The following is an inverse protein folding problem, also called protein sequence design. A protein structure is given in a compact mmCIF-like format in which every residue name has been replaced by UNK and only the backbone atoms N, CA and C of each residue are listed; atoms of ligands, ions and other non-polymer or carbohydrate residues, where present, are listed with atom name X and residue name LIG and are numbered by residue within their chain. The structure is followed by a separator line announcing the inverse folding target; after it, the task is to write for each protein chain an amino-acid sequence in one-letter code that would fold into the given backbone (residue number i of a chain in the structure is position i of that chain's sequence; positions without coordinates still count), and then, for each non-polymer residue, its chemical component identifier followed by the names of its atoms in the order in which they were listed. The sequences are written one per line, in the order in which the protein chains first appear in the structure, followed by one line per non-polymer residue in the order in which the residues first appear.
data_IF_285259566877
#
_entry.id   IF_285259566877
#
_cell.length_a   1.000
_cell.length_b   1.000
_cell.length_c   1.000
_cell.angle_alpha   90.00
_cell.angle_beta   90.00
_cell.angle_gamma   90.00
#
_symmetry.space_group_name_H-M   'P 1'
#
loop_
_entity.id
_entity.type
_entity.pdbx_description
1 polymer ?
#
# COMPACT_ATOMS: atom_id res chain seq x y z
N UNK A 1 -0.43 -25.28 2.06
CA UNK A 1 -1.05 -24.18 1.45
C UNK A 1 0.02 -22.87 0.81
N UNK A 2 1.02 -22.78 1.66
CA UNK A 2 1.57 -21.83 1.19
C UNK A 2 2.19 -21.47 -0.14
N UNK A 3 2.65 -22.83 -0.65
CA UNK A 3 3.37 -22.77 -2.10
C UNK A 3 2.21 -22.57 -3.01
N UNK A 4 1.07 -22.62 -2.42
CA UNK A 4 0.13 -22.73 -3.73
C UNK A 4 -0.35 -20.81 -3.53
N UNK A 5 -0.25 -19.88 -2.53
CA UNK A 5 -0.67 -18.84 -2.58
C UNK A 5 0.75 -18.23 -2.88
N UNK A 6 2.33 -18.67 -2.39
CA UNK A 6 3.61 -17.76 -3.12
C UNK A 6 3.15 -17.83 -4.79
N UNK A 7 2.76 -19.38 -5.46
CA UNK A 7 2.60 -19.54 -6.80
C UNK A 7 1.30 -18.63 -7.33
N UNK A 8 0.36 -18.15 -6.55
CA UNK A 8 -0.87 -17.15 -7.24
C UNK A 8 -0.35 -15.53 -7.50
N UNK A 9 0.60 -15.42 -5.86
CA UNK A 9 1.26 -14.39 -5.99
C UNK A 9 2.36 -13.81 -7.34
N UNK A 10 3.32 -14.94 -7.50
CA UNK A 10 4.31 -15.19 -8.85
C UNK A 10 3.52 -14.40 -9.85
N UNK A 11 2.40 -15.46 -10.26
CA UNK A 11 2.06 -14.59 -11.65
C UNK A 11 0.93 -13.69 -11.42
N UNK A 12 0.36 -13.24 -10.28
CA UNK A 12 -0.35 -11.77 -10.36
C UNK A 12 0.82 -10.97 -11.17
N UNK A 13 1.94 -10.94 -10.02
CA UNK A 13 2.95 -10.25 -9.94
C UNK A 13 3.80 -10.06 -11.34
N UNK A 14 3.67 -11.08 -12.26
CA UNK A 14 4.23 -11.36 -13.60
C UNK A 14 3.24 -10.88 -14.07
N UNK A 15 1.98 -10.67 -14.16
CA UNK A 15 1.35 -10.18 -15.22
C UNK A 15 0.70 -8.31 -15.03
N UNK A 16 1.23 -8.24 -13.72
CA UNK A 16 1.32 -6.46 -13.26
C UNK A 16 2.18 -6.13 -14.26
N UNK A 17 3.66 -6.74 -14.29
CA UNK A 17 5.07 -6.87 -15.10
C UNK A 17 4.67 -6.46 -16.34
N UNK A 18 3.73 -7.10 -17.26
CA UNK A 18 3.08 -7.47 -17.86
C UNK A 18 2.45 -6.28 -18.32
N UNK A 19 1.59 -5.98 -17.95
CA UNK A 19 0.53 -4.66 -17.74
C UNK A 19 1.32 -2.98 -17.80
N UNK A 20 2.38 -3.45 -17.10
CA UNK A 20 3.01 -1.77 -17.02
C UNK A 20 4.01 -2.16 -18.62
N UNK A 21 4.46 -2.91 -18.79
CA UNK A 21 5.28 -3.08 -20.17
C UNK A 21 4.26 -2.26 -21.11
N UNK A 22 3.14 -3.28 -21.25
CA UNK A 22 2.19 -2.61 -22.37
C UNK A 22 1.48 -1.14 -22.27
N UNK A 23 1.69 -0.63 -21.08
CA UNK A 23 1.43 0.84 -20.29
C UNK A 23 2.69 1.54 -21.25
N UNK A 24 3.86 1.74 -20.78
CA UNK A 24 5.47 2.03 -21.07
C UNK A 24 4.86 2.28 -22.81
N UNK A 25 4.36 1.17 -23.37
CA UNK A 25 4.93 0.88 -24.75
C UNK A 25 3.59 1.83 -25.54
N UNK A 26 2.41 1.18 -24.95
CA UNK A 26 1.21 2.65 -25.52
C UNK A 26 1.47 4.34 -25.32
N UNK A 27 2.42 4.54 -24.42
CA UNK A 27 2.76 6.19 -24.01
C UNK A 27 3.52 6.27 -24.88
N UNK A 28 4.63 5.65 -25.45
CA UNK A 28 5.93 5.42 -25.98
C UNK A 28 5.63 5.68 -27.46
N UNK A 29 4.13 5.16 -27.88
CA UNK A 29 3.46 5.22 -29.46
C UNK A 29 2.35 6.50 -29.31
N UNK A 30 1.69 7.16 -28.45
CA UNK A 30 0.98 8.25 -28.25
C UNK A 30 2.25 9.51 -28.44
N UNK A 31 3.45 9.19 -27.71
CA UNK A 31 4.46 10.43 -28.12
C UNK A 31 4.88 10.69 -29.36
N UNK A 32 5.06 9.12 -29.87
CA UNK A 32 5.75 9.31 -31.50
C UNK A 32 4.89 10.05 -31.99
N UNK A 33 3.17 9.56 -31.92
CA UNK A 33 1.98 10.12 -32.66
C UNK A 33 2.14 11.91 -32.25
N UNK A 34 2.08 11.99 -31.41
CA UNK A 34 2.20 13.96 -31.12
C UNK A 34 3.23 14.22 -31.36
N UNK A 35 4.87 13.74 -31.52
CA UNK A 35 5.41 14.72 -32.04
C UNK A 35 5.25 15.17 -33.66
N UNK A 36 5.15 13.06 -34.28
CA UNK A 36 4.65 13.25 -35.54
C UNK A 36 3.49 14.51 -36.09
N UNK A 37 2.91 14.55 -35.68
CA UNK A 37 1.62 15.82 -35.48
C UNK A 37 2.01 16.85 -35.74
N UNK A 38 2.82 17.30 -34.08
CA UNK A 38 3.69 18.47 -34.05
C UNK A 38 4.61 18.85 -35.50
N UNK A 39 5.25 17.89 -35.91
CA UNK A 39 5.96 18.09 -37.32
C UNK A 39 5.16 18.70 -38.34
N UNK A 40 3.94 17.57 -38.78
CA UNK A 40 3.26 18.13 -39.61
C UNK A 40 2.80 19.58 -39.66
N UNK A 41 2.39 19.59 -38.37
CA UNK A 41 1.62 21.41 -37.98
C UNK A 41 3.00 22.05 -38.45
N UNK A 42 3.77 22.12 -37.85
CA UNK A 42 4.94 23.03 -37.93
C UNK A 42 4.90 23.23 -39.55
N UNK A 43 5.66 21.93 -40.24
CA UNK A 43 6.03 21.80 -42.19
C UNK A 43 4.46 22.67 -42.86
N UNK A 44 3.21 22.93 -42.34
CA UNK A 44 2.35 23.43 -42.56
C UNK A 44 2.63 24.70 -42.95
N UNK A 45 2.63 25.50 -40.95
CA UNK A 45 2.80 27.05 -41.18
C UNK A 45 3.95 27.57 -41.42
N UNK A 46 5.36 26.43 -41.81
CA UNK A 46 6.54 27.16 -42.70
C UNK A 46 6.16 27.23 -43.94
N UNK A 47 5.05 26.98 -44.97
CA UNK A 47 4.93 26.33 -45.73
C UNK A 47 3.75 28.33 -46.31
N UNK A 48 2.94 28.28 -45.26
CA UNK A 48 2.30 28.91 -45.44
C UNK A 48 2.87 30.07 -45.18
N UNK A 49 4.12 30.28 -44.47
CA UNK A 49 4.61 31.74 -44.83
C UNK A 49 5.60 32.24 -45.55
N UNK A 50 6.22 31.14 -46.25
CA UNK A 50 6.87 31.30 -47.32
C UNK A 50 5.96 31.53 -48.76
N UNK A 51 4.70 31.00 -48.54
CA UNK A 51 3.47 31.21 -49.71
C UNK A 51 3.02 32.91 -49.26
N UNK A 52 3.02 33.38 -48.55
CA UNK A 52 2.77 34.80 -48.18
C UNK A 52 3.88 36.25 -48.32
N UNK A 53 5.46 35.79 -47.91
CA UNK A 53 6.29 35.96 -47.98
C UNK A 53 6.27 36.38 -49.81
N UNK A 54 6.30 35.36 -50.54
CA UNK A 54 6.09 35.24 -52.25
C UNK A 54 5.56 35.92 -52.76
N UNK A 55 4.31 36.28 -52.39
CA UNK A 55 3.01 36.96 -53.00
C UNK A 55 3.17 38.32 -52.37
N UNK A 56 4.00 38.88 -51.31
CA UNK A 56 4.30 39.75 -50.66
C UNK A 56 5.36 40.54 -51.85
N UNK A 57 6.69 39.79 -51.86
CA UNK A 57 7.66 39.98 -52.74
C UNK A 57 7.21 40.40 -54.32
N UNK A 58 6.13 39.43 -54.62
CA UNK A 58 5.70 39.98 -56.48
C UNK A 58 4.74 41.21 -56.21
N UNK A 59 4.33 41.59 -55.07
CA UNK A 59 3.12 43.04 -54.96
C UNK A 59 4.42 44.10 -54.88
N UNK A 60 5.30 44.05 -53.93
CA UNK A 60 6.60 44.71 -54.14
C UNK A 60 7.15 45.46 -55.52
N UNK A 61 7.15 44.06 -56.28
CA UNK A 61 7.70 43.88 -57.12
C UNK A 61 6.92 44.95 -58.33
N UNK A 62 5.46 44.55 -58.85
CA UNK A 62 4.94 45.45 -59.25
C UNK A 62 4.78 47.08 -58.50
N UNK A 63 4.70 47.41 -57.69
CA UNK A 63 4.41 48.93 -57.01
C UNK A 63 5.96 49.71 -57.78
N UNK A 64 6.77 49.27 -58.48
CA UNK A 64 7.89 50.19 -58.87
C UNK A 64 6.81 50.66 -60.21
N UNK A 65 6.74 52.35 -59.72
CA UNK A 65 5.34 53.19 -60.47
C UNK A 65 6.24 53.92 -61.47
N UNK A 66 6.59 53.36 -62.73
CA UNK A 66 6.27 54.23 -63.70
C UNK A 66 5.41 54.42 -64.26
N UNK A 67 4.33 53.03 -64.68
CA UNK A 67 3.36 53.37 -65.65
C UNK A 67 2.02 54.33 -65.46
N UNK A 68 1.92 54.60 -63.72
CA UNK A 68 0.84 55.10 -63.62
C UNK A 68 0.58 56.52 -63.79
N UNK A 69 2.40 57.02 -63.59
CA UNK A 69 2.67 58.58 -63.62
C UNK A 69 2.89 59.15 -65.13
N UNK A 70 2.88 57.80 -65.90
CA UNK A 70 3.29 57.87 -67.25
C UNK A 70 1.73 57.93 -68.01
N UNK A 71 0.39 57.60 -67.64
CA UNK A 71 -0.54 57.63 -68.19
C UNK A 71 -1.39 58.99 -67.40
N UNK A 72 -0.79 59.44 -66.51
CA UNK A 72 -1.35 60.55 -66.29
C UNK A 72 -0.80 62.29 -66.68
N UNK A 73 0.42 61.82 -67.25
CA UNK A 73 1.33 63.02 -67.90
C UNK A 73 0.93 63.07 -69.54
N UNK A 74 0.41 61.67 -69.88
CA UNK A 74 -0.33 61.44 -71.30
C UNK A 74 -2.22 62.34 -71.01
N UNK A 75 -2.22 62.63 -70.17
CA UNK A 75 -4.01 63.35 -70.39
C UNK A 75 -3.58 64.76 -71.01
N UNK A 76 -4.18 65.13 -72.22
CA UNK A 76 -4.27 66.52 -72.37
C UNK A 76 -5.82 67.22 -71.95
N UNK A 77 -6.94 66.84 -71.86
CA UNK A 77 -8.04 67.57 -71.33
C UNK A 77 -7.90 67.67 -69.67
N UNK A 78 -7.78 69.39 -68.82
CA UNK A 78 -7.79 69.86 -68.08
C UNK A 78 -8.85 69.16 -67.01
N UNK A 79 -10.20 68.83 -67.25
CA UNK A 79 -11.03 68.33 -66.83
C UNK A 79 -11.06 66.73 -66.40
N UNK A 80 -10.72 66.22 -67.24
CA UNK A 80 -10.15 64.62 -66.99
C UNK A 80 -9.50 64.41 -66.26
N UNK A 81 -8.09 65.18 -66.29
CA UNK A 81 -6.74 64.89 -65.01
C UNK A 81 -7.40 65.50 -63.91
N UNK A 82 -8.27 66.55 -64.07
CA UNK A 82 -8.47 67.15 -62.47
C UNK A 82 -9.53 65.75 -61.82
N UNK A 83 -10.46 65.22 -62.71
CA UNK A 83 -11.35 64.03 -61.89
C UNK A 83 -10.30 63.12 -61.84
N UNK A 84 -9.42 62.22 -62.06
CA UNK A 84 -8.32 61.20 -61.96
C UNK A 84 -7.76 61.55 -60.91
N UNK A 85 -7.33 62.98 -60.25
CA UNK A 85 -6.30 63.46 -59.73
C UNK A 85 -7.49 63.45 -57.88
N UNK A 86 -8.59 63.96 -58.35
CA UNK A 86 -9.74 63.68 -57.31
C UNK A 86 -9.74 62.80 -56.75
N UNK A 87 -9.87 61.37 -57.77
CA UNK A 87 -9.86 60.06 -57.19
C UNK A 87 -8.70 59.49 -56.95
N UNK A 88 -7.87 59.63 -57.30
CA UNK A 88 -6.51 59.35 -56.78
C UNK A 88 -6.42 59.82 -54.97
N UNK A 89 -7.14 61.21 -55.04
CA UNK A 89 -6.76 61.41 -53.78
C UNK A 89 -7.87 61.55 -52.67
N UNK A 90 -8.98 61.08 -52.89
CA UNK A 90 -10.09 59.93 -52.63
C UNK A 90 -9.26 58.20 -52.15
N UNK A 91 -9.10 58.13 -52.98
CA UNK A 91 -8.47 56.48 -52.82
C UNK A 91 -6.88 56.57 -51.84
N UNK A 92 -6.33 57.52 -51.88
CA UNK A 92 -4.96 57.49 -50.99
C UNK A 92 -5.64 58.39 -49.44
N UNK A 93 -6.76 58.42 -49.36
CA UNK A 93 -7.36 59.09 -47.83
C UNK A 93 -7.84 57.97 -47.31
N UNK A 94 -8.65 57.23 -48.28
CA UNK A 94 -9.13 55.75 -48.00
C UNK A 94 -8.91 54.42 -47.36
N UNK A 95 -7.18 54.50 -48.28
CA UNK A 95 -6.12 54.06 -47.88
C UNK A 95 -5.35 54.22 -46.41
N UNK A 96 -5.34 55.76 -46.48
CA UNK A 96 -4.63 56.38 -45.03
C UNK A 96 -5.61 55.96 -43.73
N UNK A 97 -7.05 55.88 -44.13
CA UNK A 97 -7.58 55.54 -43.20
C UNK A 97 -8.07 54.11 -42.81
N UNK A 98 -7.34 53.28 -43.65
CA UNK A 98 -7.22 51.74 -43.57
C UNK A 98 -6.21 51.80 -42.83
N UNK A 99 -4.87 52.03 -43.12
CA UNK A 99 -3.21 52.15 -42.33
C UNK A 99 -3.91 52.16 -41.11
N UNK A 100 -4.28 53.24 -40.42
CA UNK A 100 -5.28 53.62 -39.22
C UNK A 100 -5.65 52.82 -38.54
N UNK A 101 -6.80 52.22 -39.41
CA UNK A 101 -7.61 50.53 -38.20
C UNK A 101 -6.48 49.42 -38.15
N UNK A 102 -5.81 48.79 -39.15
CA UNK A 102 -4.02 48.38 -39.11
C UNK A 102 -3.34 48.37 -38.27
N UNK A 103 -2.83 49.70 -37.69
CA UNK A 103 -2.58 49.83 -36.79
C UNK A 103 -2.92 49.58 -35.45
N UNK A 104 -3.76 50.26 -35.57
CA UNK A 104 -4.60 49.98 -34.14
C UNK A 104 -4.67 48.41 -34.21
N UNK A 105 -5.56 47.57 -34.66
CA UNK A 105 -6.01 46.22 -34.66
C UNK A 105 -4.18 45.11 -34.77
N UNK A 106 -3.21 45.87 -34.78
CA UNK A 106 -1.67 45.52 -35.04
C UNK A 106 -1.38 45.98 -33.45
N UNK A 107 -1.92 46.76 -32.92
CA UNK A 107 -0.97 47.11 -31.55
C UNK A 107 -2.13 47.14 -30.49
N UNK A 108 -3.20 46.50 -30.79
CA UNK A 108 -4.08 45.62 -30.10
C UNK A 108 -3.75 44.02 -30.10
N UNK A 109 -3.47 43.28 -30.91
CA UNK A 109 -2.73 41.61 -31.27
C UNK A 109 -1.52 42.16 -30.56
N UNK A 110 -0.55 42.64 -30.54
CA UNK A 110 0.77 42.76 -30.07
C UNK A 110 0.55 42.92 -28.29
N UNK A 111 -0.52 43.57 -27.69
CA UNK A 111 -1.28 43.22 -26.95
C UNK A 111 -1.28 42.30 -26.38
N UNK A 112 -2.23 41.12 -26.96
CA UNK A 112 -2.99 39.97 -26.72
C UNK A 112 -1.42 38.99 -26.29
N UNK A 113 -0.12 39.36 -27.34
CA UNK A 113 0.63 38.04 -27.49
C UNK A 113 1.84 38.64 -26.54
N UNK A 114 1.60 40.00 -25.66
CA UNK A 114 2.70 39.72 -24.80
C UNK A 114 1.77 39.56 -23.40
N UNK A 115 0.30 39.61 -23.38
CA UNK A 115 -0.27 38.61 -22.21
C UNK A 115 0.05 37.22 -22.36
N UNK A 116 -0.52 36.46 -23.51
CA UNK A 116 -0.29 35.43 -23.46
C UNK A 116 1.38 34.61 -23.35
N UNK A 117 1.91 35.28 -23.86
CA UNK A 117 3.74 35.04 -23.11
C UNK A 117 4.39 34.62 -22.01
N UNK A 118 3.23 35.93 -21.20
CA UNK A 118 3.48 36.22 -19.77
C UNK A 118 2.79 35.11 -19.01
N UNK A 119 1.33 34.80 -19.42
CA UNK A 119 1.03 33.73 -19.07
C UNK A 119 1.24 32.25 -19.48
N UNK A 120 1.94 31.91 -20.67
CA UNK A 120 2.72 30.80 -21.30
C UNK A 120 4.05 30.91 -20.19
N UNK A 121 4.67 31.56 -19.80
CA UNK A 121 5.73 31.55 -18.77
C UNK A 121 5.24 31.58 -17.95
N UNK A 122 4.29 31.62 -16.64
CA UNK A 122 3.12 31.77 -15.76
C UNK A 122 2.95 29.93 -15.55
N UNK A 123 2.48 29.61 -16.48
CA UNK A 123 1.89 28.22 -16.77
C UNK A 123 3.35 27.06 -16.47
N UNK A 124 4.34 27.48 -17.33
CA UNK A 124 5.69 26.74 -17.61
C UNK A 124 6.37 26.71 -15.63
N UNK A 125 6.52 28.21 -14.95
CA UNK A 125 6.77 27.86 -14.04
C UNK A 125 6.35 27.49 -12.54
N UNK A 126 4.67 27.21 -13.20
CA UNK A 126 4.01 26.17 -12.38
C UNK A 126 4.00 24.85 -12.77
N UNK A 127 4.32 24.39 -13.92
CA UNK A 127 4.18 22.86 -14.22
C UNK A 127 5.70 22.53 -13.74
N UNK A 128 6.91 23.34 -13.88
CA UNK A 128 8.10 23.09 -12.93
C UNK A 128 8.09 23.05 -11.35
N UNK A 129 7.70 23.74 -10.70
CA UNK A 129 6.91 23.85 -9.47
C UNK A 129 6.33 22.65 -8.86
N UNK A 130 5.16 22.05 -9.51
CA UNK A 130 4.27 20.80 -9.55
C UNK A 130 5.22 19.96 -9.39
N UNK A 131 6.46 19.63 -10.86
CA UNK A 131 6.40 18.40 -10.86
C UNK A 131 7.78 18.46 -9.57
N UNK A 132 8.46 19.30 -9.37
CA UNK A 132 9.47 19.51 -7.78
C UNK A 132 8.89 19.23 -6.96
N UNK A 133 7.43 19.43 -6.37
CA UNK A 133 7.07 18.97 -5.30
C UNK A 133 6.24 17.28 -5.51
N UNK A 134 5.85 16.90 -6.82
CA UNK A 134 5.63 15.51 -6.85
C UNK A 134 6.84 14.56 -7.18
N UNK A 135 7.88 14.76 -7.25
CA UNK A 135 9.06 14.51 -7.61
C UNK A 135 10.12 14.49 -5.66
N UNK A 136 9.34 15.35 -4.81
CA UNK A 136 9.93 15.28 -3.11
C UNK A 136 9.22 13.99 -2.65
N UNK A 137 7.44 14.16 -3.30
CA UNK A 137 6.81 13.39 -2.79
C UNK A 137 7.11 12.27 -2.71
N UNK A 138 7.28 11.77 -4.11
CA UNK A 138 7.95 10.08 -4.72
C UNK A 138 9.46 9.85 -3.91
N UNK A 139 10.30 10.60 -3.92
CA UNK A 139 11.59 10.74 -2.42
C UNK A 139 10.90 10.12 -1.15
N UNK A 140 9.99 10.92 -0.77
CA UNK A 140 9.19 10.61 0.54
C UNK A 140 8.67 9.26 1.02
N UNK A 141 7.80 9.06 0.23
CA UNK A 141 7.30 7.91 -0.09
C UNK A 141 8.56 6.52 -0.37
N UNK A 142 9.17 6.20 -1.18
CA UNK A 142 10.02 5.75 -1.73
C UNK A 142 11.03 5.61 -0.28
N UNK A 143 11.72 6.22 0.41
CA UNK A 143 12.41 6.91 1.93
C UNK A 143 11.54 6.27 2.70
N UNK A 144 10.23 6.11 3.27
CA UNK A 144 9.10 5.26 4.13
C UNK A 144 8.80 3.77 4.10
N UNK A 145 8.93 3.71 2.68
CA UNK A 145 9.04 2.41 2.31
C UNK A 145 9.94 1.82 2.07
N UNK A 146 11.21 1.91 2.08
CA UNK A 146 12.91 1.34 2.23
C UNK A 146 13.08 1.06 3.32
N UNK A 147 12.21 2.30 4.57
CA UNK A 147 12.54 2.17 6.05
C UNK A 147 11.95 0.94 6.30
N UNK A 148 10.73 0.67 5.83
CA UNK A 148 9.29 -0.57 6.44
C UNK A 148 10.10 -1.83 5.92
N UNK A 149 10.37 -1.70 4.93
CA UNK A 149 11.23 -3.20 4.08
C UNK A 149 12.23 -3.51 5.08
N UNK A 150 13.08 -2.44 5.24
CA UNK A 150 14.25 -2.55 5.70
C UNK A 150 14.49 -3.42 7.17
N UNK A 151 13.19 -2.56 8.20
CA UNK A 151 12.77 -2.86 9.14
C UNK A 151 12.37 -4.42 9.55
N UNK A 152 11.16 -4.78 8.08
CA UNK A 152 10.66 -6.06 8.27
C UNK A 152 11.77 -7.25 7.72
N UNK A 153 12.87 -6.78 6.86
CA UNK A 153 13.85 -7.60 6.63
C UNK A 153 14.71 -8.33 8.22
N UNK A 154 14.78 -6.82 8.89
CA UNK A 154 15.39 -7.13 10.35
C UNK A 154 14.87 -8.22 10.97
N UNK A 155 13.52 -7.06 11.72
CA UNK A 155 12.02 -8.65 12.41
C UNK A 155 12.30 -10.32 11.64
N UNK A 156 12.17 -10.23 10.03
CA UNK A 156 12.37 -11.86 9.79
C UNK A 156 13.77 -12.31 10.50
N UNK A 157 14.68 -11.52 10.00
CA UNK A 157 16.06 -12.14 10.52
C UNK A 157 16.35 -12.64 11.84
N UNK A 158 15.72 -11.81 12.66
CA UNK A 158 15.56 -11.84 14.12
C UNK A 158 14.61 -13.10 14.23
N UNK A 159 13.80 -13.59 14.07
CA UNK A 159 12.37 -14.04 13.69
C UNK A 159 13.23 -15.76 13.45
N UNK A 160 13.60 -15.83 12.36
CA UNK A 160 14.69 -16.90 11.98
C UNK A 160 15.25 -17.60 12.66
N UNK A 161 16.36 -16.57 13.67
CA UNK A 161 17.63 -16.77 14.14
C UNK A 161 16.31 -17.49 16.17
N UNK A 162 15.43 -16.51 16.75
CA UNK A 162 14.95 -17.49 17.22
C UNK A 162 13.87 -19.06 17.08
N UNK A 163 13.83 -19.44 15.57
CA UNK A 163 13.37 -20.48 15.91
C UNK A 163 14.77 -21.13 15.28
N UNK A 164 15.27 -21.37 15.06
CA UNK A 164 16.50 -22.10 15.17
C UNK A 164 17.44 -22.49 16.25
N UNK A 165 17.05 -21.22 17.47
CA UNK A 165 17.29 -21.74 18.80
C UNK A 165 16.15 -22.49 19.61
N UNK A 166 15.15 -22.20 19.36
CA UNK A 166 13.89 -23.07 20.05
C UNK A 166 14.29 -24.48 19.39
N UNK A 167 14.33 -24.03 18.28
CA UNK A 167 14.23 -26.02 17.61
C UNK A 167 16.09 -26.91 17.85
N UNK A 168 16.90 -26.28 18.14
CA UNK A 168 18.19 -26.68 19.12
C UNK A 168 17.69 -26.59 20.31
N UNK A 169 17.09 -26.08 20.78
CA UNK A 169 16.72 -26.19 22.28
C UNK A 169 15.46 -27.32 22.65
N UNK A 170 14.88 -27.39 21.69
CA UNK A 170 13.82 -28.70 21.78
C UNK A 170 14.58 -29.92 21.48
N UNK A 171 15.55 -30.32 20.16
CA UNK A 171 16.05 -31.11 19.93
C UNK A 171 16.87 -31.54 21.08
N UNK A 172 17.84 -30.71 21.68
CA UNK A 172 18.48 -31.14 22.87
C UNK A 172 17.46 -32.13 23.74
N UNK A 173 16.57 -31.30 24.61
CA UNK A 173 15.72 -31.67 25.84
C UNK A 173 15.27 -32.80 25.09
N UNK A 174 14.92 -33.02 24.04
CA UNK A 174 14.37 -34.51 23.67
C UNK A 174 15.57 -35.29 23.27
N UNK A 175 16.50 -35.44 23.38
CA UNK A 175 18.05 -36.14 23.09
C UNK A 175 18.02 -36.46 24.51
N UNK A 176 18.18 -35.37 25.64
CA UNK A 176 18.34 -35.75 27.22
C UNK A 176 17.03 -36.64 27.28
N UNK A 177 15.80 -36.49 27.09
CA UNK A 177 14.55 -38.01 27.72
C UNK A 177 15.37 -38.68 26.83
N UNK A 178 15.26 -39.20 25.56
CA UNK A 178 15.61 -39.98 24.98
C UNK A 178 17.10 -41.33 25.39
N UNK A 179 18.27 -40.07 26.17
CA UNK A 179 18.83 -40.81 26.52
C UNK A 179 18.54 -41.43 27.95
N UNK A 180 17.75 -40.34 28.36
CA UNK A 180 17.26 -41.05 30.32
C UNK A 180 16.53 -42.10 30.20
N UNK A 181 15.14 -42.22 29.40
CA UNK A 181 14.36 -43.38 28.85
C UNK A 181 15.07 -44.50 28.31
N UNK A 182 16.56 -44.27 28.11
CA UNK A 182 17.70 -45.81 27.33
C UNK A 182 18.59 -46.05 29.05
N UNK A 183 18.58 -45.44 29.46
CA UNK A 183 19.32 -45.81 30.80
C UNK A 183 18.06 -46.54 31.68
N UNK A 184 17.32 -45.94 32.16
CA UNK A 184 16.04 -46.51 32.52
C UNK A 184 15.48 -47.98 31.89
N UNK A 185 15.32 -47.91 30.63
CA UNK A 185 15.38 -49.20 30.29
C UNK A 185 16.73 -50.33 30.57
N UNK A 186 17.93 -50.25 30.32
CA UNK A 186 18.70 -50.89 30.41
C UNK A 186 19.31 -51.56 32.04
N UNK A 187 18.10 -50.62 33.11
CA UNK A 187 18.42 -51.03 34.44
C UNK A 187 16.91 -51.60 34.73
N UNK A 188 16.21 -51.27 34.02
CA UNK A 188 15.06 -52.31 34.42
C UNK A 188 15.18 -53.45 33.73
N UNK A 189 15.95 -54.13 32.70
CA UNK A 189 16.02 -55.35 32.04
C UNK A 189 17.39 -55.63 33.02
N UNK A 190 18.62 -55.01 33.17
CA UNK A 190 19.61 -55.80 34.04
C UNK A 190 18.88 -56.08 35.41
N UNK A 191 17.55 -55.22 36.19
CA UNK A 191 16.97 -55.90 37.34
C UNK A 191 16.55 -57.13 36.72
N UNK A 192 15.75 -56.96 36.01
CA UNK A 192 14.81 -58.18 35.60
C UNK A 192 15.85 -59.69 35.53
N UNK A 193 17.08 -59.26 34.42
CA UNK A 193 17.71 -60.18 34.20
C UNK A 193 18.02 -60.99 35.86
N UNK A 194 19.04 -59.83 36.44
CA UNK A 194 18.85 -60.44 38.13
C UNK A 194 18.11 -61.31 39.03
N UNK A 195 16.92 -60.95 38.69
CA UNK A 195 15.34 -61.83 39.52
C UNK A 195 15.63 -63.12 38.80
N UNK A 196 15.23 -63.27 37.31
CA UNK A 196 15.54 -64.78 36.73
C UNK A 196 16.64 -65.33 37.15
N UNK A 197 17.65 -64.92 36.98
CA UNK A 197 19.06 -65.59 37.56
C UNK A 197 18.96 -66.23 39.10
N UNK A 198 18.21 -65.21 39.68
CA UNK A 198 17.81 -65.64 41.33
C UNK A 198 16.64 -66.90 41.13
N UNK A 199 16.00 -66.91 40.59
CA UNK A 199 15.33 -67.66 40.53
C UNK A 199 15.33 -68.91 39.88
N UNK A 200 16.33 -68.68 38.79
CA UNK A 200 17.05 -70.05 37.89
C UNK A 200 17.95 -70.93 39.81
N UNK A 201 18.54 -70.27 39.75
CA UNK A 201 19.60 -70.61 40.60
C UNK A 201 19.21 -71.13 42.04
N UNK A 202 17.94 -70.81 42.48
CA UNK A 202 16.69 -70.97 43.32
C UNK A 202 16.01 -72.38 43.24
N UNK A 203 15.28 -72.43 41.64
CA UNK A 203 15.04 -74.01 41.34
C UNK A 203 16.27 -75.29 41.30
N UNK A 204 17.37 -74.44 41.19
CA UNK A 204 18.58 -75.74 40.65
C UNK A 204 18.93 -76.33 41.92
N UNK A 205 19.00 -75.05 43.32
CA UNK A 205 18.97 -75.60 44.70
C UNK A 205 17.84 -76.24 45.13
N UNK A 206 17.27 -76.31 44.52
CA UNK A 206 15.39 -77.02 45.29
C UNK A 206 15.79 -78.38 44.83
N UNK A 207 15.80 -78.20 43.01
CA UNK A 207 16.10 -79.91 42.41
C UNK A 207 17.18 -80.67 43.05
N UNK A 208 18.75 -79.76 43.33
CA UNK A 208 19.75 -80.64 43.61
C UNK A 208 19.45 -81.32 45.01
N UNK A 209 18.63 -80.59 46.11
CA UNK A 209 18.38 -81.18 47.34
C UNK A 209 17.32 -81.70 47.58
N UNK A 210 15.48 -82.18 46.55
CA UNK A 210 15.35 -82.95 45.84
C UNK A 210 16.02 -84.18 45.69
N UNK A 211 16.85 -84.09 44.48
CA UNK A 211 18.03 -85.31 44.32
C UNK A 211 18.31 -85.99 45.17
N UNK A 212 19.01 -84.88 46.22
CA UNK A 212 19.84 -85.32 46.97
C UNK A 212 18.82 -85.99 48.63
N UNK A 213 17.79 -85.49 48.35
CA UNK A 213 16.98 -86.07 49.52
C UNK A 213 16.24 -87.48 48.50
N UNK A 214 16.39 -87.76 47.44
CA UNK A 214 16.15 -89.33 46.85
C UNK A 214 17.38 -90.35 46.98
N UNK A 215 18.79 -89.98 47.01
CA UNK A 215 19.98 -90.26 47.26
C UNK A 215 20.15 -90.15 48.84
N UNK A 216 19.64 -89.68 49.52
CA UNK A 216 19.04 -90.08 51.48
C UNK A 216 17.72 -90.20 51.81
N UNK A 217 17.08 -90.53 51.27
CA UNK A 217 15.90 -91.00 51.61
C UNK A 217 16.23 -92.60 52.84
N UNK A 218 17.26 -92.45 53.61
CA UNK A 218 17.28 -92.48 55.06
C UNK A 218 17.15 -91.32 55.69
N UNK A 219 16.01 -90.77 56.44
CA UNK A 219 15.98 -90.17 57.96
C UNK A 219 15.83 -88.54 57.56
N UNK A 220 14.19 -87.93 57.67
CA UNK A 220 14.46 -87.34 59.10
C UNK A 220 14.21 -85.65 58.31
N UNK A 221 12.61 -85.28 58.21
CA UNK A 221 11.93 -84.37 58.71
C UNK A 221 12.76 -82.92 59.50
N UNK A 222 11.33 -82.12 58.75
CA UNK A 222 11.37 -80.80 59.83
C UNK A 222 11.94 -79.23 59.67
N UNK A 223 11.43 -78.12 59.92
CA UNK A 223 11.61 -77.34 60.35
C UNK A 223 10.80 -76.01 59.56
N UNK A 224 10.20 -74.85 60.20
CA UNK A 224 9.73 -73.53 59.98
C UNK A 224 9.93 -72.47 60.80
N UNK A 225 9.40 -71.30 61.47
CA UNK A 225 9.24 -70.61 60.12
C UNK A 225 9.59 -68.89 60.68
N UNK A 226 8.84 -67.88 60.02
CA UNK A 226 8.69 -66.53 60.45
C UNK A 226 9.86 -65.59 60.18
N UNK A 227 9.61 -64.07 59.89
CA UNK A 227 9.89 -62.97 60.53
C UNK A 227 9.86 -61.44 59.70
N UNK A 228 9.04 -60.99 59.93
CA UNK A 228 8.77 -59.36 59.55
C UNK A 228 8.93 -58.46 58.10
N UNK A 229 7.63 -57.77 57.90
CA UNK A 229 8.08 -56.73 57.30
C UNK A 229 7.90 -55.13 58.06
N UNK A 230 9.01 -54.19 57.47
CA UNK A 230 8.65 -53.19 58.11
C UNK A 230 8.41 -52.19 57.16
N UNK A 231 7.52 -50.76 56.98
CA UNK A 231 7.68 -49.86 56.21
C UNK A 231 8.69 -49.27 56.04
N UNK A 232 9.37 -49.09 54.96
CA UNK A 232 10.63 -48.26 53.93
C UNK A 232 10.05 -46.62 53.96
N UNK A 233 11.68 -46.01 54.42
CA UNK A 233 11.06 -44.46 54.23
C UNK A 233 11.19 -44.02 53.45
N UNK A 234 11.06 -44.50 51.94
CA UNK A 234 10.79 -43.63 50.70
C UNK A 234 9.40 -42.95 50.24
N UNK A 235 8.63 -43.41 51.28
CA UNK A 235 7.45 -42.81 50.77
C UNK A 235 7.57 -41.33 51.39
N UNK A 236 8.18 -40.72 52.38
CA UNK A 236 8.61 -39.51 52.68
C UNK A 236 9.55 -38.67 52.24
N UNK A 237 10.30 -39.31 51.63
CA UNK A 237 11.51 -38.45 50.07
C UNK A 237 11.08 -38.08 48.71
N UNK A 238 10.09 -39.11 48.54
CA UNK A 238 8.98 -38.67 47.29
C UNK A 238 7.74 -37.91 47.46
N UNK A 239 7.41 -37.78 48.61
CA UNK A 239 6.59 -36.50 49.13
C UNK A 239 7.33 -35.24 49.33
N UNK A 240 8.71 -35.02 49.06
CA UNK A 240 9.70 -33.85 49.34
C UNK A 240 9.25 -33.39 48.44
N UNK A 241 10.17 -34.38 46.93
CA UNK A 241 10.72 -33.80 45.78
C UNK A 241 9.44 -33.16 45.18
N UNK A 242 8.14 -34.00 45.69
CA UNK A 242 7.12 -33.41 44.25
C UNK A 242 6.43 -32.11 45.11
N UNK A 243 6.56 -32.04 46.32
CA UNK A 243 6.27 -30.58 46.65
C UNK A 243 7.36 -29.44 46.60
N UNK A 244 8.35 -30.05 46.39
CA UNK A 244 9.45 -29.00 45.73
C UNK A 244 9.10 -28.18 44.40
N UNK A 245 8.75 -29.62 43.39
CA UNK A 245 8.27 -29.50 41.95
C UNK A 245 7.21 -28.63 42.24
N UNK A 246 5.88 -28.93 42.74
CA UNK A 246 5.23 -27.96 42.75
C UNK A 246 5.15 -26.07 43.25
N UNK A 247 6.28 -26.24 44.43
CA UNK A 247 6.47 -25.32 44.43
C UNK A 247 7.27 -24.24 43.63
N UNK A 248 7.90 -24.69 42.52
CA UNK A 248 8.79 -24.27 41.31
C UNK A 248 7.45 -23.99 40.11
N UNK A 249 7.04 -24.86 39.75
CA UNK A 249 5.59 -24.81 39.04
C UNK A 249 4.78 -23.88 39.78
N UNK A 250 4.37 -23.26 40.25
CA UNK A 250 3.87 -21.84 41.11
C UNK A 250 4.68 -20.95 40.68
N UNK A 251 5.75 -20.81 41.28
CA UNK A 251 6.41 -19.71 41.09
C UNK A 251 6.20 -19.43 39.98
N UNK A 252 6.46 -20.55 38.55
CA UNK A 252 6.79 -20.25 37.09
C UNK A 252 5.20 -19.37 36.68
N UNK A 253 4.20 -20.06 36.95
CA UNK A 253 2.75 -19.57 36.91
C UNK A 253 2.81 -18.14 37.54
N UNK A 254 3.30 -17.75 38.39
CA UNK A 254 3.25 -16.21 39.02
C UNK A 254 3.75 -15.31 38.39
N UNK A 255 5.31 -15.47 37.96
CA UNK A 255 6.18 -15.01 36.65
C UNK A 255 4.83 -15.20 35.33
N UNK A 256 4.33 -16.02 34.83
CA UNK A 256 3.81 -16.02 33.75
C UNK A 256 2.73 -14.83 33.49
N UNK A 257 1.77 -14.89 35.10
CA UNK A 257 0.64 -14.15 35.32
C UNK A 257 0.94 -12.72 35.51
N UNK A 258 2.29 -12.41 35.89
CA UNK A 258 2.84 -11.03 35.78
C UNK A 258 3.13 -10.39 34.19
N UNK A 259 3.52 -11.53 33.57
CA UNK A 259 4.14 -11.16 32.36
C UNK A 259 3.30 -11.33 31.41
N UNK A 260 1.93 -11.87 30.94
CA UNK A 260 0.55 -11.80 31.02
C UNK A 260 -0.04 -10.10 30.78
N UNK A 261 -0.36 -9.74 31.95
CA UNK A 261 -0.91 -8.47 32.94
C UNK A 261 0.15 -7.46 32.41
N UNK A 262 1.27 -7.63 32.19
CA UNK A 262 2.35 -6.73 31.67
C UNK A 262 1.82 -6.40 30.15
N UNK A 263 1.67 -7.45 29.55
CA UNK A 263 1.62 -7.75 27.57
C UNK A 263 0.04 -7.16 27.45
N UNK A 264 -0.99 -7.27 28.21
CA UNK A 264 -2.36 -6.78 28.41
C UNK A 264 -2.11 -5.43 28.50
N UNK A 265 -1.23 -4.94 29.15
CA UNK A 265 -1.85 -3.41 29.78
C UNK A 265 -1.17 -2.91 28.65
N UNK A 266 0.14 -3.40 28.04
CA UNK A 266 0.95 -2.90 26.54
C UNK A 266 -0.25 -2.51 25.71
N UNK A 267 -1.10 -3.72 25.32
CA UNK A 267 -1.94 -3.77 24.63
C UNK A 267 -3.09 -3.22 24.69
N UNK A 268 -3.24 -2.76 25.84
CA UNK A 268 -4.51 -1.96 26.54
C UNK A 268 -4.01 -0.53 25.53
N UNK A 269 -2.60 -0.21 26.08
CA UNK A 269 -2.39 1.59 25.30
C UNK A 269 -1.84 1.58 23.95
N UNK A 270 -1.87 0.11 23.13
CA UNK A 270 -1.80 0.41 22.01
C UNK A 270 -2.91 0.64 21.58
N UNK A 271 -3.84 0.04 21.78
CA UNK A 271 -5.51 0.33 21.51
C UNK A 271 -5.97 1.52 21.69
N UNK A 272 -5.82 1.69 22.67
CA UNK A 272 -6.08 3.21 23.03
C UNK A 272 -5.44 4.69 21.82
N UNK A 273 -3.73 3.89 22.04
CA UNK A 273 -3.03 5.08 20.78
C UNK A 273 -3.76 4.69 19.08
N UNK A 274 -4.12 3.97 18.77
CA UNK A 274 -4.45 3.73 17.25
C UNK A 274 -6.28 4.36 17.22
N UNK A 275 -6.92 4.00 18.66
CA UNK A 275 -8.74 4.71 18.67
C UNK A 275 -8.40 6.18 18.86
N UNK A 276 -7.15 6.87 19.07
CA UNK A 276 -6.82 8.39 19.31
C UNK A 276 -6.67 9.21 17.91
N UNK A 277 -5.89 7.70 17.07
CA UNK A 277 -5.64 7.89 15.95
C UNK A 277 -6.60 7.97 14.96
N UNK A 278 -7.53 7.32 15.14
CA UNK A 278 -9.37 6.51 14.91
C UNK A 278 -9.99 7.72 14.44
N UNK A 279 -9.90 8.32 15.91
CA UNK A 279 -11.19 9.27 16.38
C UNK A 279 -10.56 10.79 15.38
N UNK A 280 -9.26 10.80 15.38
CA UNK A 280 -9.06 12.31 14.36
C UNK A 280 -8.84 12.32 13.21
N UNK A 281 -8.34 11.11 12.73
CA UNK A 281 -8.64 10.70 11.18
C UNK A 281 -9.97 11.03 10.77
N UNK A 282 -11.16 10.36 11.39
CA UNK A 282 -12.58 10.62 11.08
C UNK A 282 -12.81 12.59 11.30
N UNK A 283 -12.25 12.75 12.06
CA UNK A 283 -12.74 14.39 12.55
C UNK A 283 -12.05 15.34 11.17
N UNK A 284 -10.77 15.11 10.56
CA UNK A 284 -10.35 15.11 9.59
C UNK A 284 -10.77 14.94 8.30
N UNK A 285 -11.69 13.82 8.54
CA UNK A 285 -12.72 13.32 7.27
C UNK A 285 -14.48 14.02 7.64
N UNK A 286 -14.74 14.72 8.46
CA UNK A 286 -16.02 14.97 8.56
C UNK A 286 -17.32 14.13 9.37
N UNK A 287 -16.22 12.82 9.16
CA UNK A 287 -17.59 12.11 9.50
C UNK A 287 -17.50 11.71 11.30
N UNK A 288 -18.50 11.41 11.81
CA UNK A 288 -19.15 11.31 13.25
C UNK A 288 -18.18 10.44 14.27
N UNK A 289 -17.89 10.46 15.18
CA UNK A 289 -17.06 9.69 15.87
C UNK A 289 -17.71 8.96 17.44
N UNK A 290 -19.22 9.06 17.56
CA UNK A 290 -20.17 9.20 18.64
C UNK A 290 -20.48 7.14 18.54
N UNK A 291 -20.09 6.39 17.61
CA UNK A 291 -19.94 5.18 17.72
C UNK A 291 -18.57 4.69 18.29
N UNK A 292 -17.81 5.78 18.91
CA UNK A 292 -16.50 4.76 19.21
C UNK A 292 -16.43 5.50 20.95
N UNK A 293 -16.98 4.14 21.74
CA UNK A 293 -17.20 4.43 23.16
C UNK A 293 -15.72 5.23 23.78
N UNK A 294 -16.20 6.48 25.10
CA UNK A 294 -15.35 6.42 25.18
C UNK A 294 -14.22 6.80 26.05
N UNK A 295 -15.15 5.54 27.36
CA UNK A 295 -15.35 5.14 28.07
C UNK A 295 -14.39 3.77 29.18
N UNK A 296 -13.59 3.95 30.10
CA UNK A 296 -13.01 2.08 30.33
C UNK A 296 -13.94 1.38 30.81
N UNK A 297 -14.03 0.08 30.73
CA UNK A 297 -14.36 -1.04 31.25
C UNK A 297 -14.19 -2.31 31.01
N UNK A 298 -14.27 -3.40 31.29
CA UNK A 298 -13.95 -4.62 31.15
C UNK A 298 -15.30 -5.28 30.12
N UNK A 299 -14.84 -6.04 28.98
CA UNK A 299 -15.65 -5.94 28.17
C UNK A 299 -16.98 -6.41 28.20
N UNK A 300 -18.22 -6.02 27.56
CA UNK A 300 -19.41 -7.18 28.34
C UNK A 300 -19.18 -8.27 28.00
N UNK A 301 -18.78 -9.51 27.71
CA UNK A 301 -18.21 -10.70 27.38
C UNK A 301 -17.86 -11.20 29.25
N UNK A 302 -17.17 -10.31 29.59
CA UNK A 302 -16.22 -10.89 30.47
C UNK A 302 -17.07 -10.07 32.20
N UNK A 303 -18.66 -9.90 31.63
CA UNK A 303 -19.49 -9.46 33.19
C UNK A 303 -20.20 -10.44 33.40
N UNK A 304 -19.83 -11.56 34.28
CA UNK A 304 -20.16 -12.93 34.51
C UNK A 304 -21.08 -12.96 36.08
N UNK A 305 -20.84 -11.28 36.95
CA UNK A 305 -21.34 -11.32 38.05
C UNK A 305 -22.37 -10.28 38.23
N UNK A 306 -23.39 -10.17 37.98
CA UNK A 306 -24.13 -8.98 38.24
C UNK A 306 -24.10 -8.19 39.26
N UNK A 307 -23.74 -6.93 39.48
CA UNK A 307 -23.53 -6.24 40.45
C UNK A 307 -24.57 -6.30 41.22
N UNK A 308 -25.05 -6.72 43.02
CA UNK A 308 -26.21 -6.63 43.89
C UNK A 308 -26.56 -4.96 43.84
N UNK A 309 -28.29 -5.01 44.62
CA UNK A 309 -29.07 -4.05 44.18
C UNK A 309 -29.00 -3.34 45.28
N UNK A 310 -27.79 -2.61 45.59
CA UNK A 310 -27.97 -1.30 46.90
C UNK A 310 -26.75 -0.85 46.87
N UNK A 311 -26.17 0.59 45.99
CA UNK A 311 -25.49 0.87 46.29
C UNK A 311 -25.50 2.20 44.95
N UNK A 312 -26.23 3.22 45.27
CA UNK A 312 -26.79 4.54 44.60
C UNK A 312 -25.49 5.18 43.59
N UNK A 313 -25.59 5.53 42.55
CA UNK A 313 -24.94 5.92 41.70
C UNK A 313 -24.44 7.56 41.96
N UNK A 314 -23.02 7.78 42.44
CA UNK A 314 -22.90 9.11 43.00
C UNK A 314 -21.95 9.87 41.14
N UNK A 315 -23.30 11.13 40.52
CA UNK A 315 -23.19 11.35 39.66
C UNK A 315 -22.45 12.25 39.55
N UNK A 316 -20.91 12.39 39.62
CA UNK A 316 -20.08 13.85 39.59
C UNK A 316 -19.92 14.33 38.83
N UNK A 317 -21.33 15.72 38.30
CA UNK A 317 -21.22 16.60 37.80
C UNK A 317 -20.42 18.02 38.49
N UNK A 318 -19.27 18.06 37.12
CA UNK A 318 -18.85 19.37 37.17
C UNK A 318 -18.89 20.38 36.15
N UNK A 319 -19.71 21.37 36.29
CA UNK A 319 -18.89 22.83 36.46
C UNK A 319 -18.64 23.66 34.84
N UNK A 320 -19.34 24.26 34.29
CA UNK A 320 -18.91 24.82 32.82
C UNK A 320 -18.52 26.08 33.62
N UNK A 321 -17.36 26.91 32.63
CA UNK A 321 -17.00 27.99 33.03
C UNK A 321 -17.36 29.08 31.75
N UNK A 322 -17.87 30.43 31.95
CA UNK A 322 -18.47 31.10 31.50
C UNK A 322 -17.42 32.29 30.78
N UNK A 323 -17.43 32.91 29.51
CA UNK A 323 -16.57 34.08 29.03
C UNK A 323 -17.16 34.40 27.73
N UNK A 324 -17.85 35.86 27.81
CA UNK A 324 -19.20 36.23 26.99
C UNK A 324 -18.43 37.29 26.00
N UNK A 325 -18.96 36.85 24.69
CA UNK A 325 -19.72 38.54 23.53
C UNK A 325 -20.25 37.95 22.59
N UNK A 326 -21.83 38.48 22.95
CA UNK A 326 -22.31 39.46 22.02
C UNK A 326 -21.98 40.02 21.10
N UNK A 327 -23.64 39.86 20.18
CA UNK A 327 -24.34 40.67 19.38
C UNK A 327 -24.38 40.48 18.05
N UNK A 328 -25.11 40.20 17.13
CA UNK A 328 -25.91 40.98 15.61
C UNK A 328 -27.10 39.43 15.17
N UNK A 329 -28.31 39.41 14.54
CA UNK A 329 -29.16 40.52 14.80
C UNK A 329 -30.15 39.58 13.74
N UNK A 330 -31.35 39.69 14.19
CA UNK A 330 -32.60 39.12 13.00
C UNK A 330 -32.15 38.57 11.43
N UNK A 331 -33.23 37.46 11.52
CA UNK A 331 -35.13 37.39 11.25
C UNK A 331 -35.56 36.16 11.39
N UNK A 332 -36.99 36.05 11.48
CA UNK A 332 -37.97 34.96 11.46
C UNK A 332 -38.46 34.65 9.91
N UNK A 333 -38.50 33.33 10.05
CA UNK A 333 -39.79 32.89 9.90
C UNK A 333 -40.01 31.41 9.31
N UNK A 334 -40.82 30.79 10.46
CA UNK A 334 -41.14 29.42 9.98
C UNK A 334 -42.09 28.52 8.59
N UNK A 335 -42.08 27.40 8.13
CA UNK A 335 -43.48 26.86 8.56
C UNK A 335 -43.22 25.73 7.15
N UNK A 336 -43.78 24.53 6.93
CA UNK A 336 -43.40 23.62 6.14
C UNK A 336 -45.69 23.10 5.90
N UNK A 337 -45.79 21.77 6.04
CA UNK A 337 -44.95 20.84 4.81
C UNK A 337 -45.58 19.84 3.94
N UNK A 338 -45.17 18.52 3.26
CA UNK A 338 -45.91 17.53 2.59
C UNK A 338 -46.25 17.56 1.01
N UNK A 339 -46.60 16.46 0.44
CA UNK A 339 -45.64 15.36 0.11
C UNK A 339 -45.90 14.90 -1.23
N UNK A 340 -45.45 13.03 -1.54
CA UNK A 340 -45.78 12.42 -2.33
C UNK A 340 -45.84 12.51 -4.07
N UNK A 341 -45.41 12.27 -4.97
CA UNK A 341 -45.52 11.14 -5.57
C UNK A 341 -44.80 10.04 -6.19
N UNK A 342 -45.09 8.94 -7.21
CA UNK A 342 -43.89 7.66 -7.37
C UNK A 342 -44.08 7.23 -8.89
N UNK A 343 -42.90 7.13 -9.61
CA UNK A 343 -42.90 6.14 -10.60
C UNK A 343 -42.17 6.27 -11.57
N UNK A 344 -41.81 5.53 -12.09
CA UNK A 344 -41.21 4.98 -13.61
C UNK A 344 -40.87 5.72 -15.04
N UNK A 345 -39.73 5.20 -15.03
CA UNK A 345 -38.97 4.68 -16.97
C UNK A 345 -39.82 3.97 -17.16
N UNK A 346 -39.27 3.32 -18.28
CA UNK A 346 -38.31 3.14 -19.04
C UNK A 346 -38.61 3.74 -20.93
N UNK A 347 -37.40 3.80 -21.46
CA UNK A 347 -36.96 3.90 -23.06
C UNK A 347 -35.80 3.29 -23.20
N UNK A 348 -35.81 2.58 -24.49
CA UNK A 348 -34.48 1.97 -24.93
C UNK A 348 -33.63 2.50 -26.00
N UNK A 349 -32.35 1.97 -26.42
CA UNK A 349 -32.39 1.51 -27.31
C UNK A 349 -30.95 0.02 -27.40
N UNK A 350 -30.90 -0.16 -28.50
CA UNK A 350 -29.84 -1.13 -28.51
C UNK A 350 -29.00 -0.54 -30.06
N UNK A 351 -27.75 -0.51 -30.32
CA UNK A 351 -27.13 -1.25 -31.23
C UNK A 351 -25.77 -1.76 -31.40
N UNK A 352 -25.74 -2.77 -31.60
CA UNK A 352 -24.39 -3.32 -31.78
C UNK A 352 -23.68 -2.92 -33.89
N UNK A 353 -22.35 -2.85 -33.34
CA UNK A 353 -21.98 -3.67 -34.83
C UNK A 353 -20.39 -3.53 -34.72
N UNK A 354 -19.95 -4.87 -35.26
CA UNK A 354 -18.33 -4.79 -35.50
C UNK A 354 -18.23 -5.22 -37.27
N UNK A 355 -17.10 -4.55 -37.86
CA UNK A 355 -16.28 -5.69 -38.66
C UNK A 355 -14.98 -5.25 -39.04
N UNK A 356 -14.34 -6.12 -39.25
CA UNK A 356 -12.92 -6.62 -40.05
C UNK A 356 -12.42 -5.48 -40.86
N UNK A 357 -11.01 -5.90 -40.69
CA UNK A 357 -10.08 -5.79 -42.03
C UNK A 357 -9.20 -6.31 -41.99
N UNK A 358 -8.17 -7.05 -42.58
CA UNK A 358 -7.37 -8.36 -42.46
C UNK A 358 -6.13 -7.48 -43.46
N UNK A 359 -4.90 -8.24 -42.81
CA UNK A 359 -3.69 -8.57 -43.78
C UNK A 359 -2.72 -8.00 -44.42
N UNK A 360 -1.13 -8.30 -44.04
CA UNK A 360 -0.41 -8.93 -45.19
C UNK A 360 1.00 -7.91 -45.38
N UNK A 361 1.79 -8.09 -44.87
CA UNK A 361 3.47 -8.51 -45.26
C UNK A 361 4.05 -7.60 -46.29
N UNK A 362 5.43 -7.02 -45.66
CA UNK A 362 6.73 -7.56 -45.92
C UNK A 362 7.53 -7.13 -47.29
N UNK A 363 8.16 -6.10 -46.83
CA UNK A 363 9.66 -5.50 -47.37
C UNK A 363 9.96 -4.72 -47.01
N UNK A 364 11.60 -5.14 -46.23
CA UNK A 364 13.01 -5.21 -47.53
C UNK A 364 13.62 -3.75 -48.29
N UNK A 365 14.35 -3.18 -47.66
CA UNK A 365 15.55 -2.81 -48.31
C UNK A 365 15.75 -1.31 -48.33
N UNK A 366 16.93 -0.84 -47.70
CA UNK A 366 17.88 0.07 -48.32
C UNK A 366 17.35 1.34 -47.93
N UNK A 367 18.74 2.65 -47.61
CA UNK A 367 20.12 2.32 -47.71
C UNK A 367 20.98 3.72 -47.11
N UNK A 368 22.24 3.89 -46.96
CA UNK A 368 23.45 5.20 -47.38
C UNK A 368 23.13 5.79 -45.80
N UNK A 369 23.92 6.44 -45.61
CA UNK A 369 25.10 6.55 -45.45
C UNK A 369 25.93 7.72 -44.68
N UNK A 370 27.58 7.94 -44.58
CA UNK A 370 27.99 9.37 -44.10
C UNK A 370 27.58 9.50 -43.22
N UNK A 371 28.38 9.80 -41.78
CA UNK A 371 29.79 10.40 -42.04
C UNK A 371 29.90 12.00 -41.25
N UNK A 372 30.01 12.71 -40.03
CA UNK A 372 30.86 13.75 -39.54
C UNK A 372 32.01 13.63 -38.84
N UNK A 373 33.06 14.35 -39.73
CA UNK A 373 34.18 15.02 -39.29
C UNK A 373 33.94 16.38 -39.42
N UNK A 374 33.19 16.79 -38.19
CA UNK A 374 34.72 18.59 -37.86
C UNK A 374 34.76 18.47 -36.45
#
# INVERSE_FOLDING_TARGET
MNELQSKSSDIEDNKLLTEIKENEKQLTKSLREQLEQVRKDKAVLEQDLQTRTKAYEIKLGSVKSSDELEKLMNIQDLNQLKSEAKELLEKSVDQENRLKKLEFELEVEKGHVKILKHDNKALKQIAVEMNAVAEQEEEYISNKLLKRISGLKKEKSELLLQVEQEEEYMTNMLQKKLNQLQREKIDMENSLEQEQEYIVNKLQKQLDSLRAQQSNSYESNTLSPVISKKPSKEAIDIQSSTAETLLSEIAILKNKTIEMEKEFLIKLQQCNKYKGELIQLRKQAGLPTDDIPLDEGIPNVFRTVPPSPNRGGILRRSTSSSSQRSLASEKNNNIPPLQLDTNDAPLRSRSNSASSRKENKKAQGNLLSLANQH
#
